data_IF_801576971684
#
_entry.id   IF_801576971684
#
_cell.length_a   1.000
_cell.length_b   1.000
_cell.length_c   1.000
_cell.angle_alpha   90.00
_cell.angle_beta   90.00
_cell.angle_gamma   90.00
#
_symmetry.space_group_name_H-M   'P 1'
#
loop_
_entity.id
_entity.type
_entity.pdbx_description
1 polymer ?
#
# COMPACT_ATOMS: atom_id res chain seq x y z
N UNK A 1 2.55 0.75 -3.24
CA UNK A 1 1.84 1.53 -2.26
C UNK A 1 0.56 2.35 -3.31
N UNK A 2 -0.84 2.78 -3.03
CA UNK A 2 -1.60 2.92 -3.73
C UNK A 2 -1.95 4.30 -3.11
N UNK A 3 -2.16 5.11 -4.33
CA UNK A 3 -3.08 6.63 -3.71
C UNK A 3 -4.08 6.65 -3.30
N UNK A 4 -4.43 7.01 -1.94
CA UNK A 4 -5.42 6.92 -1.04
C UNK A 4 -6.14 8.50 -1.47
N UNK A 5 -5.68 9.38 -1.81
CA UNK A 5 -6.40 10.63 -1.96
C UNK A 5 -7.80 10.66 -2.50
N UNK A 6 -8.81 11.90 -2.36
CA UNK A 6 -10.36 12.00 -2.17
C UNK A 6 -10.81 11.65 -4.02
N UNK A 7 -9.65 12.06 -4.91
CA UNK A 7 -10.03 11.75 -6.35
C UNK A 7 -10.24 10.37 -6.41
N UNK A 8 -9.93 9.25 -6.11
CA UNK A 8 -9.95 7.95 -6.03
C UNK A 8 -11.49 7.54 -5.71
N UNK A 9 -12.44 8.23 -4.98
CA UNK A 9 -13.72 7.85 -4.04
C UNK A 9 -14.45 6.77 -4.81
N UNK A 10 -14.09 7.46 -6.24
CA UNK A 10 -15.38 6.85 -6.93
C UNK A 10 -14.93 5.28 -8.13
N UNK A 11 -13.23 5.12 -7.48
CA UNK A 11 -13.13 4.19 -8.08
C UNK A 11 -12.10 3.13 -7.13
N UNK A 12 -13.05 3.15 -5.37
CA UNK A 12 -12.30 2.67 -4.35
C UNK A 12 -12.49 1.45 -4.61
N UNK A 13 -13.36 0.65 -5.16
CA UNK A 13 -14.10 -0.89 -5.00
C UNK A 13 -12.97 -1.40 -6.31
N UNK A 14 -12.67 -0.56 -7.08
CA UNK A 14 -12.20 -1.57 -8.46
C UNK A 14 -10.63 -1.21 -8.61
N UNK A 15 -10.11 -0.31 -7.18
CA UNK A 15 -8.60 -0.40 -6.85
C UNK A 15 -8.56 -1.66 -5.61
N UNK A 16 -9.33 -1.52 -4.68
CA UNK A 16 -9.09 -2.71 -3.88
C UNK A 16 -9.04 -4.05 -4.50
N UNK A 17 -10.18 -4.24 -5.81
CA UNK A 17 -10.29 -5.44 -6.34
C UNK A 17 -8.78 -5.68 -7.16
N UNK A 18 -8.59 -4.99 -8.02
CA UNK A 18 -7.40 -4.57 -8.55
C UNK A 18 -5.98 -5.11 -8.11
N UNK A 19 -5.81 -4.05 -7.04
CA UNK A 19 -4.67 -4.76 -6.15
C UNK A 19 -4.66 -6.11 -5.18
N UNK A 20 -5.85 -6.62 -5.25
CA UNK A 20 -5.97 -8.32 -4.41
C UNK A 20 -5.41 -9.15 -5.71
N UNK A 21 -6.17 -8.95 -6.34
CA UNK A 21 -5.59 -9.76 -7.69
C UNK A 21 -3.98 -9.90 -8.18
N UNK A 22 -3.69 -8.36 -8.26
CA UNK A 22 -1.76 -8.78 -8.50
C UNK A 22 -1.46 -9.19 -6.95
N UNK A 23 -1.90 -8.80 -5.93
CA UNK A 23 -1.17 -9.49 -4.61
C UNK A 23 -1.56 -10.76 -4.84
N UNK A 24 -2.35 -11.28 -5.41
CA UNK A 24 -2.55 -13.25 -5.55
C UNK A 24 -1.62 -13.54 -6.51
N UNK A 25 -1.94 -12.72 -7.82
CA UNK A 25 -0.75 -13.02 -8.78
C UNK A 25 1.20 -13.19 -8.28
N UNK A 26 1.49 -11.99 -7.75
CA UNK A 26 2.52 -12.08 -6.27
C UNK A 26 2.61 -13.19 -6.24
N UNK A 27 2.09 -13.62 -4.77
CA UNK A 27 2.25 -14.61 -4.28
C UNK A 27 2.11 -16.12 -4.94
N UNK A 28 1.50 -16.18 -5.83
CA UNK A 28 1.38 -17.45 -6.57
C UNK A 28 2.97 -17.52 -7.29
N UNK A 29 3.49 -16.55 -7.72
CA UNK A 29 5.10 -16.20 -7.61
C UNK A 29 6.42 -16.66 -6.95
N UNK A 30 5.50 -16.64 -5.68
CA UNK A 30 6.47 -16.76 -4.82
C UNK A 30 6.94 -15.05 -4.64
N UNK A 31 6.62 -14.53 -5.02
CA UNK A 31 7.07 -12.63 -4.69
C UNK A 31 6.39 -12.17 -3.95
N UNK A 32 7.57 -11.58 -2.81
CA UNK A 32 7.31 -11.05 -2.08
C UNK A 32 6.56 -9.70 -1.67
N UNK A 33 5.69 -9.24 -1.72
CA UNK A 33 4.99 -7.95 -1.41
C UNK A 33 4.31 -7.26 -0.13
N UNK A 34 4.58 -5.63 0.24
CA UNK A 34 3.87 -4.94 1.11
C UNK A 34 2.59 -3.97 0.22
N UNK A 35 1.36 -4.17 0.81
CA UNK A 35 0.45 -3.09 0.27
C UNK A 35 0.59 -1.87 1.42
N UNK A 36 -0.03 -0.81 0.91
CA UNK A 36 -0.39 0.15 1.55
C UNK A 36 -0.68 1.39 1.16
N UNK A 37 -1.56 2.28 1.62
CA UNK A 37 -2.15 2.81 0.79
C UNK A 37 -1.41 4.52 1.48
N UNK A 38 -1.98 5.58 0.88
CA UNK A 38 -1.15 6.86 1.80
C UNK A 38 -2.30 7.98 1.26
N UNK A 39 -2.60 8.72 2.29
CA UNK A 39 -3.05 10.06 1.97
C UNK A 39 -2.94 11.38 3.03
N UNK A 40 -3.35 12.77 2.85
CA UNK A 40 -2.97 13.63 3.47
C UNK A 40 -4.24 14.47 3.94
N UNK A 41 -4.70 14.36 5.41
CA UNK A 41 -5.45 14.73 6.16
C UNK A 41 -5.40 15.67 7.36
N UNK A 42 -5.66 16.65 7.29
CA UNK A 42 -5.05 18.06 7.95
C UNK A 42 -3.53 18.38 8.70
N UNK A 43 -3.05 18.62 7.47
CA UNK A 43 -1.56 18.29 7.54
C UNK A 43 -0.77 17.10 7.83
N UNK A 44 -1.34 16.11 8.18
CA UNK A 44 -0.72 14.69 8.29
C UNK A 44 -0.97 13.88 6.88
N UNK A 45 0.47 12.94 6.88
CA UNK A 45 0.78 12.37 5.79
C UNK A 45 0.40 11.07 6.91
N UNK A 46 -0.37 10.85 6.49
CA UNK A 46 -0.32 8.66 6.65
C UNK A 46 -0.95 7.71 5.75
N UNK A 47 0.32 7.00 6.21
CA UNK A 47 0.50 5.49 5.70
C UNK A 47 -0.06 4.54 6.42
N UNK A 48 -1.13 3.20 5.21
CA UNK A 48 -2.29 2.30 6.05
C UNK A 48 -1.38 0.95 5.57
N UNK A 49 -0.66 -0.12 5.88
CA UNK A 49 -0.46 -0.99 5.65
C UNK A 49 -2.06 -1.66 5.90
N UNK A 50 -1.95 -2.56 4.79
CA UNK A 50 -2.94 -3.50 4.76
C UNK A 50 -2.47 -5.14 4.68
N UNK A 51 -0.91 -5.28 4.17
CA UNK A 51 0.09 -6.01 4.01
C UNK A 51 1.33 -5.90 4.42
N UNK A 52 1.73 -6.72 5.47
CA UNK A 52 3.41 -6.67 5.44
C UNK A 52 4.11 -7.91 5.12
N UNK A 53 5.12 -7.93 4.91
CA UNK A 53 6.67 -8.71 4.47
C UNK A 53 6.46 -10.28 5.02
N UNK A 54 5.98 -9.91 6.59
CA UNK A 54 5.60 -10.76 7.50
C UNK A 54 4.73 -12.02 6.93
N UNK A 55 3.83 -11.36 6.51
CA UNK A 55 2.71 -12.31 5.86
C UNK A 55 2.57 -12.52 4.94
N UNK A 56 2.88 -14.42 5.07
CA UNK A 56 3.19 -15.27 3.82
C UNK A 56 1.73 -15.35 2.68
N UNK A 57 1.12 -14.66 3.17
CA UNK A 57 -0.59 -14.57 2.10
C UNK A 57 -1.52 -13.06 2.14
N UNK A 58 -1.57 -12.62 0.62
CA UNK A 58 -2.07 -11.58 0.64
C UNK A 58 -3.60 -11.91 1.24
N UNK A 59 -4.31 -11.17 2.45
CA UNK A 59 -5.63 -11.64 3.37
C UNK A 59 -6.51 -10.75 2.27
N UNK A 60 -7.50 -10.25 3.14
CA UNK A 60 -8.85 -9.76 2.69
C UNK A 60 -8.57 -8.43 3.05
N UNK A 61 -7.35 -7.72 3.85
CA UNK A 61 -8.00 -6.54 4.71
C UNK A 61 -7.42 -5.27 3.18
N UNK A 62 -7.04 -5.52 2.52
CA UNK A 62 -7.44 -4.38 1.02
C UNK A 62 -8.57 -3.84 0.72
N UNK A 63 -9.76 -4.62 1.11
CA UNK A 63 -11.14 -4.25 0.62
C UNK A 63 -11.47 -3.24 2.10
N UNK A 64 -10.31 -3.22 3.09
CA UNK A 64 -10.96 -1.59 3.66
C UNK A 64 -10.01 -0.95 3.73
N UNK A 65 -9.89 -0.75 1.96
CA UNK A 65 -9.12 0.27 1.47
C UNK A 65 -10.76 1.74 1.16
N UNK A 66 -9.87 2.82 1.62
CA UNK A 66 -10.82 4.24 1.85
C UNK A 66 -9.81 5.46 1.32
N UNK A 67 -10.63 5.79 0.40
CA UNK A 67 -10.13 6.96 -0.55
C UNK A 67 -10.73 8.60 0.38
N UNK A 68 -9.70 9.37 0.88
CA UNK A 68 -9.57 10.51 2.18
C UNK A 68 -8.12 12.00 1.70
N UNK A 69 -8.69 12.74 1.80
CA UNK A 69 -7.64 13.62 2.01
C UNK A 69 -7.23 13.79 0.55
N UNK A 70 -5.66 14.56 0.65
CA UNK A 70 -5.08 15.00 -0.57
C UNK A 70 -3.60 14.18 -0.72
N UNK A 71 -3.64 13.84 -2.30
CA UNK A 71 -2.09 13.51 -2.25
C UNK A 71 -0.94 14.29 -2.11
N UNK A 72 0.37 13.62 -1.42
CA UNK A 72 2.03 14.59 -0.97
C UNK A 72 2.74 13.53 -1.59
N UNK A 73 2.79 13.15 -2.47
CA UNK A 73 3.63 12.05 -2.85
C UNK A 73 5.12 12.78 -2.46
N UNK A 74 5.78 13.60 -2.49
CA UNK A 74 7.14 13.98 -2.08
C UNK A 74 7.06 13.37 0.17
N UNK A 75 5.94 13.30 0.58
CA UNK A 75 5.72 12.84 1.77
C UNK A 75 5.83 11.37 1.76
N UNK A 76 5.06 10.75 0.65
CA UNK A 76 4.56 9.30 0.64
C UNK A 76 5.75 8.45 0.21
N UNK A 77 6.42 9.74 -0.67
CA UNK A 77 8.16 8.75 -1.05
C UNK A 77 8.81 8.92 -0.02
N UNK A 78 8.94 9.61 0.95
CA UNK A 78 9.51 9.54 2.05
C UNK A 78 9.92 8.28 3.15
N UNK A 79 7.90 8.57 3.35
CA UNK A 79 7.71 7.53 4.25
C UNK A 79 7.83 5.86 3.50
N UNK A 80 7.54 5.79 2.31
CA UNK A 80 7.77 4.14 1.57
C UNK A 80 9.40 4.17 1.74
N UNK A 81 10.52 5.05 1.33
CA UNK A 81 11.46 4.82 2.32
C UNK A 81 12.08 4.77 3.65
N UNK A 82 11.25 5.09 4.40
CA UNK A 82 11.13 4.56 5.76
C UNK A 82 10.75 3.09 6.18
N UNK A 83 9.39 2.67 5.79
CA UNK A 83 8.79 1.36 5.49
C UNK A 83 9.94 0.30 4.78
N UNK A 84 10.35 1.03 3.66
CA UNK A 84 11.48 -0.17 3.39
C UNK A 84 13.06 -0.16 4.17
N UNK A 85 13.13 0.73 4.74
CA UNK A 85 14.21 0.57 5.49
C UNK A 85 14.56 -0.16 6.80
N UNK A 86 12.93 0.25 7.36
CA UNK A 86 12.90 -0.56 8.80
C UNK A 86 11.74 -2.13 8.27
N UNK A 87 12.01 -2.67 7.21
CA UNK A 87 11.34 -3.78 6.88
C UNK A 87 12.20 -5.06 7.25
N UNK A 88 11.46 -5.93 7.90
CA UNK A 88 12.41 -7.15 8.25
C UNK A 88 12.90 -8.07 7.30
N UNK A 89 12.59 -7.82 6.01
CA UNK A 89 13.15 -8.06 5.03
C UNK A 89 14.24 -7.48 4.29
N UNK A 90 15.46 -7.86 4.36
CA UNK A 90 16.89 -7.90 3.73
C UNK A 90 16.56 -7.15 2.32
N UNK A 91 16.89 -6.08 2.08
CA UNK A 91 17.67 -5.71 1.05
C UNK A 91 18.32 -6.82 0.09
N UNK A 92 17.94 -7.17 -0.79
CA UNK A 92 18.96 -7.75 -1.89
C UNK A 92 18.84 -6.50 -3.17
N UNK A 93 20.02 -6.52 -2.73
CA UNK A 93 20.52 -6.10 -4.62
C UNK A 93 21.01 -6.85 -5.37
N UNK A 94 20.44 -7.00 -6.57
CA UNK A 94 20.89 -7.82 -7.73
C UNK A 94 22.15 -6.81 -8.02
#
# INVERSE_FOLDING_TARGET
MIDGSSSRKNSQEFIAAQVYVLAKSLERCNIPCQIYSYCSIRGYTVLRIFKDYSEQKAGKEIFKYVAAGNNRDGLALKGAGHLMEHSPRKKEYL
#
